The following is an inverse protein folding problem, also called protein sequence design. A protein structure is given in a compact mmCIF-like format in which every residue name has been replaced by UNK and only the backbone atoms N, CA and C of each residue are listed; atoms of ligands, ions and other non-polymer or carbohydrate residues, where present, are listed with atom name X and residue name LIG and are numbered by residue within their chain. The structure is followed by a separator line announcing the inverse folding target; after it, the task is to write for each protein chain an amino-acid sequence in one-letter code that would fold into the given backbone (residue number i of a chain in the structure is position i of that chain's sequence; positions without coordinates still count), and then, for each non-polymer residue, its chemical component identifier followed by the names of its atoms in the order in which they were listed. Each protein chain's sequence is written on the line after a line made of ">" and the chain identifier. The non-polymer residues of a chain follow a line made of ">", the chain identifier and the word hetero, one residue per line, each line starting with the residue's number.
data_IF_816495300958
#
_entry.id   IF_816495300958
#
_cell.length_a   1.000
_cell.length_b   1.000
_cell.length_c   1.000
_cell.angle_alpha   90.00
_cell.angle_beta   90.00
_cell.angle_gamma   90.00
#
_symmetry.space_group_name_H-M   'P 1'
#
loop_
_entity.id
_entity.type
_entity.pdbx_description
1 polymer ?
#
# COMPACT_ATOMS: atom_id res chain seq x y z
N UNK A 1 45.71 42.79 -1.28
CA UNK A 1 43.92 41.87 -0.58
C UNK A 1 44.33 41.57 0.66
N UNK A 2 43.55 41.41 1.50
CA UNK A 2 43.78 41.68 3.06
C UNK A 2 43.48 40.28 3.54
N UNK A 3 44.43 39.61 4.36
CA UNK A 3 44.48 38.03 4.49
C UNK A 3 42.75 37.44 4.94
N UNK A 4 42.24 38.37 5.32
CA UNK A 4 40.84 37.78 5.63
C UNK A 4 39.71 37.54 4.54
N UNK A 5 40.28 38.31 3.15
CA UNK A 5 39.25 38.40 1.71
C UNK A 5 39.76 37.42 0.81
N UNK A 6 41.17 36.93 1.26
CA UNK A 6 41.22 35.11 0.64
C UNK A 6 40.90 34.63 1.32
N UNK A 7 40.75 34.43 2.41
CA UNK A 7 40.06 33.01 3.51
C UNK A 7 38.82 33.11 3.15
N UNK A 8 37.79 33.59 2.75
CA UNK A 8 36.21 33.97 2.16
C UNK A 8 36.45 33.46 0.79
N UNK A 9 37.04 33.92 -0.13
CA UNK A 9 37.37 33.07 -1.15
C UNK A 9 37.44 31.85 -1.58
N UNK A 10 38.79 31.55 -0.61
CA UNK A 10 38.58 29.96 -0.97
C UNK A 10 37.78 29.48 -0.07
N UNK A 11 37.13 29.64 0.93
CA UNK A 11 35.90 28.86 1.12
C UNK A 11 34.28 28.88 0.06
N UNK A 12 34.37 29.99 -0.57
CA UNK A 12 33.55 30.02 -1.35
C UNK A 12 33.43 29.28 -2.27
N UNK A 13 35.00 29.45 -2.86
CA UNK A 13 35.57 28.21 -4.10
C UNK A 13 34.79 26.95 -3.76
N UNK A 14 35.75 26.77 -2.93
CA UNK A 14 35.16 25.25 -1.94
C UNK A 14 33.67 24.66 -1.95
N UNK A 15 32.90 25.51 -0.95
CA UNK A 15 31.82 25.14 -1.53
C UNK A 15 30.76 25.26 -2.70
N UNK A 16 31.27 25.93 -3.61
CA UNK A 16 31.00 25.97 -5.21
C UNK A 16 31.35 24.46 -5.64
N UNK A 17 32.33 24.06 -5.86
CA UNK A 17 33.09 22.58 -5.74
C UNK A 17 32.02 21.16 -5.28
N UNK A 18 31.87 21.49 -3.97
CA UNK A 18 30.69 20.48 -3.11
C UNK A 18 28.65 20.81 -3.53
N UNK A 19 28.89 21.95 -4.09
CA UNK A 19 26.92 22.46 -4.73
C UNK A 19 27.03 21.67 -6.02
N UNK A 20 28.35 21.51 -6.90
CA UNK A 20 28.52 20.34 -7.94
C UNK A 20 28.06 19.22 -8.21
N UNK A 21 28.21 18.79 -6.49
CA UNK A 21 27.94 17.43 -6.11
C UNK A 21 26.55 17.41 -6.07
N UNK A 22 26.07 15.72 -6.19
CA UNK A 22 24.37 15.12 -5.50
C UNK A 22 24.26 15.62 -4.28
N UNK A 23 22.88 16.17 -4.59
CA UNK A 23 22.40 16.99 -2.90
C UNK A 23 22.96 15.69 -1.82
N UNK A 24 22.80 14.46 -2.12
CA UNK A 24 23.28 14.14 -0.80
C UNK A 24 24.66 13.66 -0.44
N UNK A 25 25.17 14.04 -1.47
CA UNK A 25 26.68 13.87 -1.28
C UNK A 25 26.86 15.93 -0.45
N UNK A 26 26.36 16.22 -1.15
CA UNK A 26 26.91 18.13 -0.27
C UNK A 26 26.36 18.09 0.97
N UNK A 27 25.03 17.55 1.01
CA UNK A 27 23.99 17.75 2.54
C UNK A 27 24.35 17.50 3.34
N UNK A 28 25.13 15.92 2.88
CA UNK A 28 26.51 15.29 4.49
C UNK A 28 27.44 16.05 4.20
N UNK A 29 28.32 16.77 3.34
CA UNK A 29 29.03 17.72 4.03
C UNK A 29 28.95 18.80 4.82
N UNK A 30 27.45 19.37 4.53
CA UNK A 30 27.06 20.63 4.49
C UNK A 30 26.80 20.43 6.37
N UNK A 31 26.04 19.23 6.54
CA UNK A 31 25.89 18.72 7.73
C UNK A 31 27.37 18.84 9.09
N UNK A 32 28.64 18.09 8.46
CA UNK A 32 29.36 18.03 8.96
C UNK A 32 30.52 18.99 8.80
N UNK A 33 30.15 20.30 7.97
CA UNK A 33 30.95 21.50 8.07
C UNK A 33 30.25 22.70 9.39
N UNK A 34 28.63 22.70 9.48
CA UNK A 34 28.24 22.63 10.87
C UNK A 34 28.59 22.80 12.20
N UNK A 35 28.17 21.42 12.32
CA UNK A 35 28.85 20.58 13.51
C UNK A 35 30.00 20.91 13.73
N UNK A 36 31.11 21.00 12.87
CA UNK A 36 32.75 21.10 13.21
C UNK A 36 32.60 22.33 13.43
N UNK A 37 32.51 23.78 12.80
CA UNK A 37 31.86 24.61 13.16
C UNK A 37 31.80 25.21 14.83
N UNK A 38 30.62 24.43 15.02
CA UNK A 38 29.74 24.45 16.48
C UNK A 38 30.77 24.29 17.22
N UNK A 39 32.12 23.03 17.14
CA UNK A 39 32.86 22.75 17.80
C UNK A 39 34.20 22.89 18.25
N UNK A 40 34.88 23.58 16.87
CA UNK A 40 36.35 23.37 17.07
C UNK A 40 36.35 25.07 16.08
N UNK A 41 35.15 25.84 15.65
CA UNK A 41 35.38 27.14 15.21
C UNK A 41 35.60 27.18 13.62
N UNK A 42 34.99 28.73 13.09
CA UNK A 42 34.99 28.61 11.52
C UNK A 42 36.29 27.90 10.93
N UNK A 43 37.57 28.95 11.10
CA UNK A 43 38.94 28.34 11.26
C UNK A 43 39.21 26.70 10.81
N UNK A 44 38.89 25.93 11.67
CA UNK A 44 38.94 24.58 11.76
C UNK A 44 37.98 23.72 10.51
N UNK A 45 36.69 23.94 10.68
CA UNK A 45 35.81 23.68 9.71
C UNK A 45 36.30 23.80 7.99
N UNK A 46 36.38 25.48 7.98
CA UNK A 46 37.16 25.83 6.63
C UNK A 46 38.13 25.09 6.06
N UNK A 47 39.48 24.88 7.23
CA UNK A 47 40.59 23.87 6.77
C UNK A 47 40.09 22.31 6.54
N UNK A 48 39.22 21.96 7.15
CA UNK A 48 38.31 20.57 6.71
C UNK A 48 37.71 20.24 5.30
N UNK A 49 37.11 21.77 4.79
CA UNK A 49 36.53 21.62 3.53
C UNK A 49 37.63 21.91 2.73
N UNK A 50 38.35 23.16 2.91
CA UNK A 50 39.25 23.22 1.56
C UNK A 50 40.41 21.84 1.26
N UNK A 51 41.24 21.55 2.47
CA UNK A 51 42.65 20.40 2.96
C UNK A 51 41.53 19.10 2.71
N UNK A 52 40.59 18.59 3.59
CA UNK A 52 40.15 17.11 3.52
C UNK A 52 38.91 16.79 2.31
N UNK A 53 38.17 17.70 2.52
CA UNK A 53 36.79 17.17 1.55
C UNK A 53 37.57 17.83 0.16
N UNK A 54 37.87 18.92 -0.13
CA UNK A 54 38.44 19.43 -1.63
C UNK A 54 39.51 19.12 -2.33
N UNK A 55 40.33 18.62 -1.50
CA UNK A 55 41.57 18.07 -1.69
C UNK A 55 41.84 16.67 -1.73
N UNK A 56 40.75 15.66 -1.04
CA UNK A 56 41.53 14.09 -0.73
C UNK A 56 39.82 13.68 -1.02
N UNK A 57 38.74 14.07 -0.62
CA UNK A 57 37.46 13.28 -0.91
C UNK A 57 36.82 13.71 -2.21
N UNK A 58 36.48 14.72 -2.22
CA UNK A 58 36.22 14.77 -3.68
C UNK A 58 36.83 14.12 -5.30
N UNK A 59 38.26 14.13 -5.42
CA UNK A 59 38.92 13.58 -5.91
C UNK A 59 38.48 12.08 -6.34
N UNK A 60 38.58 11.47 -5.21
CA UNK A 60 38.09 10.13 -4.59
C UNK A 60 36.78 9.49 -5.47
N UNK A 61 35.79 10.77 -4.74
CA UNK A 61 34.34 10.84 -5.68
C UNK A 61 34.43 10.42 -6.63
N UNK A 62 35.34 11.69 -7.32
CA UNK A 62 35.39 11.86 -9.08
C UNK A 62 36.06 10.38 -9.85
N UNK A 63 36.66 9.51 -9.08
CA UNK A 63 37.38 8.64 -9.33
C UNK A 63 36.73 7.47 -9.63
N UNK A 64 35.82 7.11 -8.20
CA UNK A 64 34.91 6.28 -8.50
C UNK A 64 33.75 6.53 -9.49
N UNK A 65 33.01 7.56 -9.26
CA UNK A 65 32.13 8.07 -10.44
C UNK A 65 32.42 7.87 -11.52
N UNK A 66 34.01 8.24 -12.17
CA UNK A 66 34.66 7.96 -13.62
C UNK A 66 34.60 6.02 -13.68
N UNK A 67 34.90 5.22 -12.63
CA UNK A 67 35.33 4.42 -12.69
C UNK A 67 33.73 3.23 -12.67
N UNK A 68 32.88 3.90 -12.30
CA UNK A 68 31.54 3.27 -11.91
C UNK A 68 30.49 4.12 -12.93
N UNK A 69 31.04 4.99 -13.79
CA UNK A 69 30.36 6.10 -14.71
C UNK A 69 29.25 4.86 -15.46
N UNK A 70 28.11 5.46 -15.31
CA UNK A 70 27.00 5.23 -16.25
C UNK A 70 27.36 6.19 -17.30
N UNK A 71 27.56 5.39 -18.79
CA UNK A 71 27.49 6.30 -19.98
C UNK A 71 26.72 7.43 -20.19
N UNK A 72 27.44 8.64 -19.90
CA UNK A 72 26.54 9.40 -20.40
C UNK A 72 25.44 9.97 -21.59
N UNK A 73 24.62 9.68 -21.43
CA UNK A 73 23.45 9.11 -22.79
C UNK A 73 23.27 10.09 -23.83
N UNK A 74 24.05 9.96 -24.78
CA UNK A 74 24.82 10.52 -25.86
C UNK A 74 23.15 10.85 -26.49
N UNK A 75 22.25 12.11 -26.93
CA UNK A 75 20.80 12.38 -27.49
C UNK A 75 20.58 11.13 -27.87
N UNK A 76 21.65 10.12 -28.50
CA UNK A 76 21.90 9.11 -29.99
C UNK A 76 21.94 7.72 -28.88
N UNK A 77 21.31 7.79 -27.64
CA UNK A 77 21.65 6.87 -27.01
C UNK A 77 19.67 7.01 -27.09
N UNK A 78 18.64 7.37 -27.35
CA UNK A 78 17.53 7.48 -27.17
C UNK A 78 17.16 7.03 -29.08
N UNK A 79 16.82 5.59 -28.56
CA UNK A 79 16.63 4.84 -29.98
C UNK A 79 15.72 5.87 -31.05
N UNK A 80 16.00 6.49 -32.15
CA UNK A 80 15.28 7.20 -33.27
C UNK A 80 14.14 6.60 -33.64
N UNK A 81 13.69 5.01 -33.70
CA UNK A 81 12.25 4.70 -33.89
C UNK A 81 11.20 4.68 -32.63
N UNK A 82 11.91 5.57 -31.41
CA UNK A 82 10.77 6.10 -30.23
C UNK A 82 10.46 7.25 -30.40
N UNK A 83 10.97 8.47 -30.86
CA UNK A 83 10.21 9.72 -31.02
C UNK A 83 10.07 9.93 -32.49
N UNK A 84 8.55 9.44 -32.70
CA UNK A 84 7.81 10.19 -33.67
C UNK A 84 8.26 11.72 -33.44
N UNK A 85 8.22 12.48 -35.20
CA UNK A 85 8.35 13.98 -35.10
C UNK A 85 7.09 14.81 -35.08
N UNK A 86 6.44 14.24 -34.50
CA UNK A 86 5.08 14.91 -33.95
C UNK A 86 4.16 14.96 -32.65
N UNK A 87 4.95 14.78 -31.53
CA UNK A 87 4.36 15.04 -30.43
C UNK A 87 5.83 15.75 -29.41
N UNK A 88 5.22 17.16 -29.25
CA UNK A 88 5.73 18.03 -28.04
C UNK A 88 6.74 17.72 -26.96
N UNK A 89 7.77 17.90 -26.52
CA UNK A 89 8.85 17.39 -25.72
C UNK A 89 8.01 17.87 -23.83
N UNK A 90 8.26 16.78 -23.22
CA UNK A 90 7.57 17.40 -21.85
C UNK A 90 8.22 18.91 -21.35
N UNK A 91 7.87 19.46 -20.38
CA UNK A 91 8.33 20.10 -19.88
C UNK A 91 8.84 20.06 -18.65
N UNK A 92 10.18 20.84 -18.34
CA UNK A 92 11.20 21.00 -17.13
C UNK A 92 10.62 19.91 -15.95
N UNK A 93 9.31 20.25 -15.42
CA UNK A 93 8.93 19.88 -14.22
C UNK A 93 8.97 18.00 -14.90
N UNK A 94 8.33 17.43 -15.70
CA UNK A 94 8.19 16.02 -16.10
C UNK A 94 9.59 15.61 -16.62
N UNK A 95 10.67 16.27 -16.67
CA UNK A 95 11.80 15.79 -17.12
C UNK A 95 12.52 15.65 -15.25
N UNK A 96 12.28 16.79 -14.17
CA UNK A 96 13.01 16.14 -13.48
C UNK A 96 12.45 15.00 -12.45
N UNK A 97 10.27 14.74 -12.63
CA UNK A 97 10.12 13.92 -12.17
C UNK A 97 10.52 12.19 -12.63
N UNK A 98 10.46 12.41 -14.19
CA UNK A 98 11.52 11.05 -14.87
C UNK A 98 12.61 10.81 -14.61
N UNK A 99 13.57 11.76 -14.14
CA UNK A 99 14.90 11.76 -14.05
C UNK A 99 14.73 11.38 -12.36
N UNK A 100 13.98 11.46 -11.35
CA UNK A 100 13.82 11.33 -10.26
C UNK A 100 12.99 9.55 -10.26
N UNK A 101 12.06 9.11 -11.17
CA UNK A 101 11.65 8.19 -10.95
C UNK A 101 12.97 6.89 -11.49
N UNK A 102 13.76 7.68 -13.01
CA UNK A 102 14.52 6.50 -13.05
C UNK A 102 15.51 6.43 -12.77
N UNK A 103 16.40 7.41 -11.52
CA UNK A 103 17.17 6.59 -10.20
C UNK A 103 17.28 6.20 -9.59
N UNK A 104 15.86 5.94 -8.78
CA UNK A 104 15.27 5.37 -7.78
C UNK A 104 14.84 3.92 -8.94
N UNK A 105 14.81 3.21 -9.85
CA UNK A 105 14.72 2.25 -10.07
C UNK A 105 16.10 1.40 -10.23
N UNK A 106 17.19 2.34 -10.37
CA UNK A 106 18.31 1.55 -9.91
C UNK A 106 18.34 1.07 -8.54
N UNK A 107 17.53 1.95 -7.81
CA UNK A 107 18.00 1.49 -6.46
C UNK A 107 16.90 0.62 -5.63
N UNK A 108 15.85 0.09 -6.60
CA UNK A 108 14.81 -0.30 -6.20
C UNK A 108 14.52 -1.74 -5.11
N UNK A 109 15.85 -2.64 -4.99
CA UNK A 109 16.16 -3.68 -4.31
C UNK A 109 16.11 -2.97 -2.80
N UNK A 110 16.73 -1.57 -2.54
CA UNK A 110 17.50 -0.96 -1.30
C UNK A 110 15.70 -0.36 -1.05
N UNK A 111 15.06 -0.35 -2.07
CA UNK A 111 13.71 0.70 -1.22
C UNK A 111 12.73 0.08 -0.29
N UNK A 112 12.86 0.53 1.09
CA UNK A 112 12.13 0.23 2.13
C UNK A 112 10.48 0.40 1.48
N UNK A 113 9.66 0.04 2.26
CA UNK A 113 8.08 -0.68 1.96
C UNK A 113 7.80 0.98 1.94
N UNK A 114 8.25 2.19 2.54
CA UNK A 114 7.50 3.60 2.57
C UNK A 114 8.34 4.37 1.46
N UNK A 115 9.55 4.13 1.01
CA UNK A 115 10.04 4.55 -0.45
C UNK A 115 9.30 4.33 -1.74
N UNK A 116 8.99 3.03 -1.59
CA UNK A 116 8.19 2.14 -2.84
C UNK A 116 6.98 2.60 -2.69
N UNK A 117 6.19 3.18 -1.90
CA UNK A 117 4.92 3.87 -1.65
C UNK A 117 5.05 5.30 -2.37
N UNK A 118 5.96 5.55 -1.30
CA UNK A 118 6.74 7.55 -2.39
C UNK A 118 6.47 7.56 -3.93
N UNK A 119 7.51 6.54 -4.14
CA UNK A 119 7.92 6.05 -6.11
C UNK A 119 6.32 6.21 -6.76
N UNK A 120 5.59 5.03 -6.24
CA UNK A 120 4.37 4.97 -6.55
C UNK A 120 3.61 5.72 -6.80
N UNK A 121 3.56 6.59 -5.74
CA UNK A 121 2.38 7.73 -5.68
C UNK A 121 3.01 9.13 -7.00
N UNK A 122 4.29 8.88 -7.00
CA UNK A 122 4.98 10.18 -7.62
C UNK A 122 4.88 9.48 -9.00
N UNK A 123 5.01 8.65 -9.58
CA UNK A 123 4.63 7.52 -10.87
C UNK A 123 3.25 7.81 -11.39
N UNK A 124 2.20 7.61 -9.87
CA UNK A 124 0.82 7.79 -10.62
C UNK A 124 0.32 9.22 -10.92
N UNK A 125 0.85 10.27 -10.06
CA UNK A 125 1.21 11.23 -10.30
C UNK A 125 1.33 12.10 -11.81
N UNK A 126 2.78 11.73 -12.06
CA UNK A 126 3.25 12.05 -13.22
C UNK A 126 2.40 11.46 -14.00
N UNK A 127 2.20 10.47 -14.30
CA UNK A 127 1.18 9.80 -15.05
C UNK A 127 -0.34 10.57 -15.11
N UNK A 128 -0.89 10.77 -14.38
CA UNK A 128 -2.06 11.13 -14.09
C UNK A 128 -1.86 13.05 -14.75
N UNK A 129 -0.68 13.59 -14.31
CA UNK A 129 -0.46 14.87 -15.10
C UNK A 129 -0.72 15.50 -16.97
N UNK A 130 0.69 13.70 -16.89
CA UNK A 130 0.71 13.97 -18.31
C UNK A 130 -0.73 13.78 -19.08
N UNK A 131 -1.72 12.85 -18.70
CA UNK A 131 -3.17 12.55 -19.17
C UNK A 131 -3.64 13.79 -19.38
N UNK A 132 -3.75 14.78 -18.37
CA UNK A 132 -4.47 15.96 -18.20
C UNK A 132 -3.85 16.55 -19.33
N UNK A 133 -2.48 16.99 -19.36
CA UNK A 133 -1.96 18.02 -20.19
C UNK A 133 -2.49 17.27 -21.93
N UNK A 134 -2.44 15.69 -21.66
CA UNK A 134 -2.62 15.70 -23.55
C UNK A 134 -4.18 15.54 -23.96
N UNK A 135 -5.01 15.39 -23.01
CA UNK A 135 -6.26 15.75 -23.17
C UNK A 135 -6.81 16.96 -23.57
N UNK A 136 -6.01 17.93 -22.61
CA UNK A 136 -6.02 19.31 -22.73
C UNK A 136 -5.78 20.12 -24.32
N UNK A 137 -4.66 19.03 -24.98
CA UNK A 137 -3.77 20.10 -25.90
C UNK A 137 -4.65 19.57 -27.33
N UNK A 138 -5.63 18.39 -26.89
CA UNK A 138 -5.71 18.11 -28.60
C UNK A 138 -7.20 17.76 -28.51
N UNK A 139 -8.43 17.70 -29.46
CA UNK A 139 -9.34 17.30 -29.66
C UNK A 139 -10.61 16.39 -30.23
N UNK A 140 -9.61 15.42 -30.41
CA UNK A 140 -10.27 14.28 -31.60
C UNK A 140 -9.85 12.74 -31.23
N UNK A 141 -10.84 11.99 -31.60
CA UNK A 141 -10.47 10.38 -31.25
C UNK A 141 -9.19 9.50 -31.77
N UNK A 142 -8.11 10.45 -32.21
CA UNK A 142 -6.50 9.74 -32.40
C UNK A 142 -5.82 9.93 -31.43
N UNK A 143 -6.21 10.40 -30.06
CA UNK A 143 -5.74 10.89 -29.21
C UNK A 143 -5.37 9.79 -28.01
N UNK A 144 -6.30 8.97 -27.81
CA UNK A 144 -5.83 7.54 -26.98
C UNK A 144 -4.59 6.72 -26.97
N UNK A 145 -4.48 6.45 -28.37
CA UNK A 145 -3.07 6.43 -28.71
C UNK A 145 -1.37 7.08 -28.18
N UNK A 146 -1.91 8.27 -28.10
CA UNK A 146 -0.96 9.00 -27.81
C UNK A 146 -0.93 8.85 -26.58
N UNK A 147 -2.11 9.20 -25.85
CA UNK A 147 -1.68 9.21 -24.05
C UNK A 147 -1.50 8.19 -23.85
N UNK A 148 -1.83 6.51 -24.35
CA UNK A 148 -1.46 5.64 -23.57
C UNK A 148 0.29 4.83 -23.91
N UNK A 149 0.60 5.26 -25.39
CA UNK A 149 1.68 5.12 -25.93
C UNK A 149 2.65 5.87 -24.89
N UNK A 150 2.19 7.31 -24.56
CA UNK A 150 2.97 8.26 -23.45
C UNK A 150 3.47 7.61 -22.33
N UNK A 151 1.91 7.27 -21.76
CA UNK A 151 2.50 6.55 -20.71
C UNK A 151 2.89 4.93 -20.17
N UNK A 152 2.77 4.56 -21.41
CA UNK A 152 3.47 3.28 -21.87
C UNK A 152 4.97 3.37 -21.60
N UNK A 153 5.18 4.34 -22.27
CA UNK A 153 6.88 4.83 -21.73
C UNK A 153 7.41 5.02 -20.45
N UNK A 154 6.73 5.67 -19.74
CA UNK A 154 6.66 5.86 -18.30
C UNK A 154 6.78 4.37 -17.34
N UNK A 155 5.67 3.64 -17.86
CA UNK A 155 5.69 2.51 -17.26
C UNK A 155 6.57 1.71 -17.44
N UNK A 156 7.69 1.52 -19.32
CA UNK A 156 8.60 0.70 -19.01
C UNK A 156 10.02 1.55 -19.06
N UNK A 157 9.92 3.03 -18.54
CA UNK A 157 11.27 3.65 -17.97
C UNK A 157 11.54 3.04 -16.51
N UNK A 158 10.42 2.62 -16.18
CA UNK A 158 10.37 1.88 -14.62
C UNK A 158 10.54 0.38 -14.47
N UNK A 159 11.06 -0.13 -15.72
CA UNK A 159 11.53 -1.80 -16.06
C UNK A 159 10.05 -2.82 -16.13
N UNK A 160 8.71 -1.67 -16.12
CA UNK A 160 7.70 -2.80 -16.00
C UNK A 160 6.96 -2.80 -17.65
N UNK A 161 6.18 -3.57 -17.26
CA UNK A 161 5.30 -3.75 -18.55
C UNK A 161 4.07 -3.35 -18.45
N UNK A 162 3.68 -2.24 -19.78
CA UNK A 162 2.13 -1.46 -19.34
C UNK A 162 0.53 -2.57 -19.49
N UNK A 163 -0.25 -2.26 -18.91
CA UNK A 163 -1.14 -2.87 -19.15
C UNK A 163 -2.09 -2.81 -20.61
N UNK A 164 -2.10 -4.46 -20.86
CA UNK A 164 -2.74 -4.81 -22.01
C UNK A 164 -1.89 -3.95 -23.43
N UNK A 165 -0.37 -4.20 -23.12
CA UNK A 165 0.47 -3.49 -23.92
C UNK A 165 0.70 -4.08 -25.74
N UNK A 166 0.14 -5.82 -25.41
CA UNK A 166 0.52 -6.70 -26.75
C UNK A 166 -1.02 -6.83 -27.02
N UNK A 167 -1.71 -6.65 -26.54
CA UNK A 167 -3.31 -6.39 -27.13
C UNK A 167 -3.60 -5.08 -28.12
N UNK A 168 -3.18 -3.56 -27.35
CA UNK A 168 -2.98 -2.25 -27.86
C UNK A 168 -2.16 -2.14 -28.93
N UNK A 169 -0.96 -3.03 -28.50
CA UNK A 169 -0.02 -2.14 -29.78
C UNK A 169 -0.61 -2.75 -31.57
N UNK A 170 -1.04 -4.30 -31.29
CA UNK A 170 -0.97 -5.19 -32.20
C UNK A 170 -3.02 -4.35 -33.10
N UNK A 171 -3.58 -4.13 -32.35
CA UNK A 171 -5.37 -3.15 -32.44
C UNK A 171 -5.40 -2.25 -31.49
N UNK A 172 -5.62 -0.95 -31.62
CA UNK A 172 -5.68 -0.31 -30.74
C UNK A 172 -7.24 0.24 -31.14
N UNK A 173 -8.03 -0.29 -29.51
CA UNK A 173 -8.84 0.42 -29.52
C UNK A 173 -8.90 1.54 -28.28
N UNK A 174 -9.55 2.80 -28.93
CA UNK A 174 -9.32 3.80 -27.53
C UNK A 174 -10.29 3.51 -26.51
N UNK A 175 -11.41 2.80 -26.47
CA UNK A 175 -12.27 1.89 -25.67
C UNK A 175 -11.91 1.13 -24.51
N UNK A 176 -11.03 0.05 -25.24
CA UNK A 176 -9.88 -0.94 -24.67
C UNK A 176 -8.52 -0.01 -23.98
N UNK A 177 -8.01 0.74 -24.32
CA UNK A 177 -7.39 1.78 -24.06
C UNK A 177 -7.36 2.77 -22.50
N UNK A 178 -8.66 2.98 -22.15
CA UNK A 178 -9.17 3.90 -21.17
C UNK A 178 -8.90 2.78 -19.82
N UNK A 179 -9.35 1.44 -19.98
CA UNK A 179 -8.83 0.85 -18.41
C UNK A 179 -7.12 0.75 -18.41
N UNK A 180 -6.14 0.86 -19.15
CA UNK A 180 -5.29 0.66 -19.40
C UNK A 180 -4.23 1.67 -18.44
N UNK A 181 -4.97 3.14 -18.73
CA UNK A 181 -4.94 4.44 -18.69
C UNK A 181 -5.08 4.33 -17.57
N UNK A 182 -6.06 4.45 -16.93
CA UNK A 182 -6.82 4.64 -15.59
C UNK A 182 -5.73 4.19 -14.85
N UNK A 183 -5.20 2.36 -14.77
CA UNK A 183 -4.32 2.04 -14.48
C UNK A 183 -3.10 2.11 -14.15
N UNK A 184 -2.56 2.95 -14.85
CA UNK A 184 -1.08 4.31 -15.07
C UNK A 184 -1.65 4.99 -14.65
N UNK A 185 -2.67 5.52 -13.74
CA UNK A 185 -2.63 6.36 -13.12
C UNK A 185 -2.86 6.43 -11.59
N UNK A 186 -3.26 5.06 -11.74
CA UNK A 186 -3.76 4.34 -9.89
C UNK A 186 -2.04 4.23 -9.34
N UNK A 187 -1.97 4.85 -7.96
CA UNK A 187 -0.32 4.52 -7.42
C UNK A 187 -0.66 3.07 -7.04
N UNK A 188 -1.97 2.42 -6.43
CA UNK A 188 -1.98 0.92 -6.08
C UNK A 188 -1.12 0.07 -7.31
N UNK A 189 -1.66 -0.11 -8.64
CA UNK A 189 -0.75 -0.64 -9.75
C UNK A 189 0.60 -0.31 -9.63
N UNK A 190 1.01 0.61 -9.57
CA UNK A 190 2.69 1.00 -9.47
C UNK A 190 3.20 0.30 -8.41
N UNK A 191 2.40 0.38 -7.24
CA UNK A 191 3.41 -0.45 -5.38
C UNK A 191 3.13 -1.72 -5.95
N UNK A 192 2.28 -2.31 -6.37
CA UNK A 192 1.79 -3.41 -6.63
C UNK A 192 3.25 -4.12 -7.95
N UNK A 193 3.26 -3.51 -8.55
CA UNK A 193 3.81 -3.94 -9.81
C UNK A 193 5.68 -3.74 -9.56
N UNK A 194 6.01 -2.24 -9.13
CA UNK A 194 7.37 -1.86 -8.37
C UNK A 194 7.41 -2.82 -7.37
N UNK A 195 6.91 -3.71 -6.49
CA UNK A 195 7.18 -4.67 -5.39
C UNK A 195 6.93 -6.40 -6.06
N UNK A 196 6.55 -6.42 -7.01
CA UNK A 196 6.96 -7.66 -7.63
C UNK A 196 8.43 -7.40 -7.94
N UNK A 197 8.62 -6.20 -9.10
CA UNK A 197 9.81 -6.77 -9.45
C UNK A 197 10.83 -6.62 -8.41
N UNK A 198 10.92 -5.67 -7.39
CA UNK A 198 12.14 -5.39 -6.19
C UNK A 198 12.12 -6.80 -5.89
N UNK A 199 10.92 -7.67 -5.52
CA UNK A 199 10.82 -8.56 -4.85
C UNK A 199 11.79 -10.13 -5.87
N UNK A 200 11.13 -10.09 -6.87
CA UNK A 200 12.12 -10.62 -8.13
C UNK A 200 13.36 -10.71 -8.17
N UNK A 201 13.84 -9.03 -7.70
CA UNK A 201 15.52 -8.65 -7.63
C UNK A 201 15.92 -8.96 -6.45
N UNK A 202 15.25 -9.18 -5.55
CA UNK A 202 15.93 -9.89 -4.39
C UNK A 202 15.86 -11.08 -4.43
N UNK A 203 15.20 -12.19 -5.10
CA UNK A 203 15.47 -13.66 -5.46
C UNK A 203 16.65 -14.05 -5.53
N UNK A 204 17.17 -12.83 -6.62
CA UNK A 204 17.88 -13.01 -7.25
C UNK A 204 19.55 -12.73 -6.49
N UNK A 205 19.24 -12.20 -5.40
CA UNK A 205 20.36 -12.02 -4.67
C UNK A 205 20.72 -13.07 -3.48
N UNK A 206 21.89 -12.96 -2.97
CA UNK A 206 22.38 -14.35 -2.67
C UNK A 206 23.75 -13.48 -1.69
N UNK A 207 23.74 -14.03 -0.29
CA UNK A 207 24.35 -13.59 0.78
C UNK A 207 25.52 -14.80 0.51
N UNK A 208 26.67 -14.24 0.75
CA UNK A 208 28.30 -14.91 0.36
C UNK A 208 28.69 -15.02 1.46
N UNK A 209 29.18 -16.23 2.36
CA UNK A 209 29.96 -15.88 3.74
C UNK A 209 31.60 -15.91 3.41
N UNK A 210 32.37 -15.86 4.81
CA UNK A 210 33.61 -15.38 3.93
C UNK A 210 34.53 -17.01 3.56
N UNK A 211 33.36 -17.87 4.13
CA UNK A 211 33.88 -19.28 3.22
C UNK A 211 33.59 -19.74 2.09
N UNK A 212 32.43 -19.17 1.15
CA UNK A 212 32.17 -19.40 -0.44
C UNK A 212 30.35 -19.86 0.22
N UNK A 213 29.89 -19.81 1.31
CA UNK A 213 28.38 -20.63 1.83
C UNK A 213 27.72 -19.42 0.51
N UNK A 214 26.46 -19.34 -0.06
CA UNK A 214 25.67 -19.16 -0.26
C UNK A 214 24.61 -19.66 0.15
N UNK A 215 23.90 -18.41 0.55
CA UNK A 215 22.21 -18.41 0.62
C UNK A 215 21.08 -17.47 0.40
N UNK A 216 20.23 -17.76 -0.21
CA UNK A 216 19.18 -16.77 -0.97
C UNK A 216 19.12 -15.30 0.45
N UNK A 217 19.26 -14.25 -0.09
CA UNK A 217 18.95 -13.48 0.62
C UNK A 217 17.28 -13.77 0.99
N UNK A 218 16.31 -14.12 0.51
CA UNK A 218 14.91 -14.22 0.57
C UNK A 218 14.71 -14.69 1.69
N UNK A 219 15.38 -16.56 1.57
CA UNK A 219 15.50 -17.68 2.13
C UNK A 219 15.76 -16.92 3.63
N UNK A 220 17.12 -16.34 3.74
CA UNK A 220 17.71 -15.21 4.99
C UNK A 220 16.86 -14.88 5.77
N UNK A 221 16.04 -13.77 4.65
CA UNK A 221 14.49 -13.43 5.38
C UNK A 221 13.89 -13.67 5.79
N UNK A 222 13.21 -14.54 5.15
CA UNK A 222 12.04 -15.79 5.96
C UNK A 222 11.95 -16.27 7.11
N UNK A 223 13.80 -16.76 6.83
CA UNK A 223 13.91 -17.13 7.93
C UNK A 223 14.18 -16.28 9.48
N UNK A 224 14.56 -15.45 9.53
CA UNK A 224 15.74 -14.29 10.14
C UNK A 224 14.33 -13.27 11.22
N UNK A 225 14.52 -12.45 12.24
CA UNK A 225 14.06 -11.52 12.76
C UNK A 225 13.52 -10.53 12.10
N UNK A 226 13.92 -10.21 10.88
CA UNK A 226 13.83 -9.36 9.76
C UNK A 226 12.46 -9.33 9.25
N UNK A 227 11.68 -10.61 9.65
CA UNK A 227 10.55 -11.34 9.15
C UNK A 227 9.87 -10.70 10.50
N UNK A 228 8.42 -9.71 10.20
CA UNK A 228 7.55 -9.50 10.95
C UNK A 228 7.16 -10.11 11.46
N UNK A 229 6.40 -11.58 11.15
CA UNK A 229 5.65 -12.88 11.33
C UNK A 229 6.45 -13.41 12.26
N UNK A 230 7.72 -14.38 12.11
CA UNK A 230 8.66 -14.79 12.86
C UNK A 230 9.16 -13.43 14.18
N UNK A 231 9.19 -12.17 13.82
CA UNK A 231 9.56 -11.50 15.31
C UNK A 231 7.91 -11.37 16.14
N UNK A 232 6.70 -11.29 15.66
CA UNK A 232 5.55 -11.47 16.60
C UNK A 232 5.98 -13.04 17.21
N UNK A 233 5.98 -14.05 16.44
CA UNK A 233 6.18 -15.20 16.74
C UNK A 233 7.04 -15.34 18.17
N UNK A 234 8.57 -14.97 18.05
CA UNK A 234 8.85 -14.91 19.04
C UNK A 234 8.25 -14.22 20.14
N UNK A 235 7.97 -12.97 19.88
CA UNK A 235 7.09 -11.97 21.01
C UNK A 235 6.40 -12.81 21.80
N UNK A 236 5.39 -13.26 21.11
CA UNK A 236 4.37 -14.20 22.02
C UNK A 236 4.78 -15.15 22.57
N UNK A 237 5.80 -15.69 22.46
CA UNK A 237 6.62 -17.06 23.47
C UNK A 237 6.98 -16.38 24.22
N UNK A 238 7.82 -15.24 23.70
CA UNK A 238 8.66 -14.74 25.31
C UNK A 238 7.87 -14.46 26.63
N UNK A 239 6.75 -13.66 25.40
CA UNK A 239 5.12 -13.19 26.79
C UNK A 239 4.93 -14.46 27.50
N UNK A 240 4.91 -15.29 26.84
CA UNK A 240 3.99 -16.94 27.39
C UNK A 240 5.28 -17.18 28.40
N UNK A 241 6.28 -17.32 28.34
CA UNK A 241 7.18 -17.20 28.96
C UNK A 241 7.58 -17.11 30.55
N UNK A 242 7.51 -15.55 30.17
CA UNK A 242 7.50 -14.36 31.07
C UNK A 242 5.97 -15.00 31.79
N UNK A 243 4.42 -15.15 31.91
CA UNK A 243 3.45 -15.56 32.09
C UNK A 243 3.64 -16.78 32.91
N UNK A 244 3.93 -17.90 32.66
CA UNK A 244 4.71 -19.07 33.12
C UNK A 244 5.42 -18.95 34.40
N UNK A 245 6.74 -18.27 34.36
CA UNK A 245 7.37 -17.87 35.61
C UNK A 245 6.77 -16.96 36.46
N UNK A 246 6.07 -16.48 35.94
CA UNK A 246 5.33 -15.11 36.78
C UNK A 246 4.48 -15.75 38.16
N UNK A 247 3.37 -17.29 37.11
CA UNK A 247 2.91 -17.74 38.04
C UNK A 247 3.43 -18.48 38.73
N UNK A 248 4.32 -19.54 38.62
CA UNK A 248 5.38 -20.00 39.19
C UNK A 248 6.19 -19.40 40.50
N UNK A 249 5.95 -18.14 40.55
CA UNK A 249 6.75 -17.60 41.28
C UNK A 249 5.71 -16.95 42.18
N UNK A 250 4.44 -16.70 42.07
CA UNK A 250 2.49 -16.36 43.04
C UNK A 250 3.28 -15.17 42.15
N UNK A 251 3.52 -14.27 41.57
CA UNK A 251 3.78 -12.76 40.94
C UNK A 251 2.52 -12.72 40.55
N UNK A 252 2.26 -11.60 40.57
CA UNK A 252 0.99 -10.29 39.91
C UNK A 252 1.59 -9.40 38.89
N UNK A 253 0.82 -9.82 37.78
CA UNK A 253 1.05 -9.67 36.11
C UNK A 253 -0.05 -7.75 36.38
N UNK A 254 0.87 -7.06 35.75
CA UNK A 254 0.16 -5.57 35.61
C UNK A 254 0.75 -5.18 34.16
N UNK A 255 -0.51 -4.41 33.94
CA UNK A 255 -0.58 -3.68 32.61
C UNK A 255 -0.56 -2.46 32.92
N UNK A 256 0.26 -1.65 32.52
CA UNK A 256 0.67 0.04 32.63
C UNK A 256 0.74 0.34 31.03
N UNK A 257 -0.12 1.41 30.73
CA UNK A 257 -0.09 2.26 29.57
C UNK A 257 0.39 3.54 30.22
N UNK A 258 1.27 3.90 29.26
CA UNK A 258 1.90 5.13 29.29
C UNK A 258 2.21 6.00 28.30
N UNK A 259 1.02 7.35 28.16
CA UNK A 259 0.82 8.18 27.12
C UNK A 259 1.54 9.28 27.03
N UNK A 260 1.89 9.56 25.74
CA UNK A 260 2.93 10.84 25.78
C UNK A 260 1.87 11.95 25.84
N UNK A 261 2.29 12.96 26.68
CA UNK A 261 1.42 14.30 26.88
C UNK A 261 0.95 15.37 25.26
N UNK A 262 0.37 15.81 25.31
CA UNK A 262 -0.30 16.39 24.31
C UNK A 262 0.30 17.22 23.52
N UNK A 263 1.44 17.70 24.14
CA UNK A 263 2.57 18.71 23.49
C UNK A 263 3.08 17.47 22.15
N UNK A 264 3.23 16.61 22.29
CA UNK A 264 3.76 15.42 21.46
C UNK A 264 2.86 15.28 20.31
N UNK A 265 1.74 15.64 19.99
CA UNK A 265 0.45 15.14 19.63
C UNK A 265 0.21 15.98 18.34
N UNK A 266 0.64 15.66 16.92
CA UNK A 266 -0.02 16.66 15.62
C UNK A 266 -1.28 17.35 15.79
N UNK A 267 -2.11 16.23 16.10
CA UNK A 267 -3.40 16.30 15.89
C UNK A 267 -3.54 15.97 17.22
N UNK A 268 -5.51 16.89 17.73
CA UNK A 268 -6.19 15.98 18.49
C UNK A 268 -7.47 15.28 18.12
N UNK A 269 -7.28 14.57 18.83
CA UNK A 269 -8.71 12.75 18.88
C UNK A 269 -9.89 13.51 17.64
N UNK A 270 -10.50 14.66 17.95
CA UNK A 270 -11.06 14.90 16.95
C UNK A 270 -10.29 15.43 15.26
N UNK A 271 -8.94 14.83 15.32
CA UNK A 271 -8.64 15.28 13.69
C UNK A 271 -8.36 16.60 13.57
N UNK A 272 -8.19 17.55 14.53
CA UNK A 272 -7.80 19.08 14.05
C UNK A 272 -6.40 18.87 14.65
N UNK A 273 -5.97 20.01 14.24
CA UNK A 273 -4.24 20.54 14.86
C UNK A 273 -4.26 20.62 15.89
N UNK A 274 -3.41 20.53 17.06
CA UNK A 274 -3.08 20.20 18.23
C UNK A 274 -2.12 21.97 18.09
N UNK A 275 -2.88 23.10 18.81
CA UNK A 275 -2.21 24.23 19.12
C UNK A 275 -1.31 23.91 20.35
N UNK A 276 -1.13 22.90 20.98
CA UNK A 276 0.24 22.45 21.50
C UNK A 276 0.70 21.94 21.32
N UNK A 277 1.22 21.04 20.50
CA UNK A 277 2.13 20.68 19.71
C UNK A 277 3.47 21.48 19.64
N UNK A 278 4.30 21.06 20.16
CA UNK A 278 5.87 21.55 19.77
C UNK A 278 6.33 21.02 18.95
N UNK A 279 6.02 20.65 17.52
CA UNK A 279 6.70 19.91 16.54
C UNK A 279 7.42 18.79 16.33
N UNK A 280 7.59 17.94 17.94
CA UNK A 280 8.17 16.72 18.19
C UNK A 280 7.59 15.54 16.98
N UNK A 281 8.66 14.66 16.39
CA UNK A 281 8.59 13.96 15.63
C UNK A 281 7.92 12.69 16.24
N UNK A 282 7.39 11.65 15.44
CA UNK A 282 7.56 10.22 16.04
C UNK A 282 9.18 9.54 17.25
N UNK A 283 10.01 9.77 16.19
CA UNK A 283 11.06 9.15 17.05
C UNK A 283 11.54 10.52 18.41
N UNK A 284 10.92 11.89 18.65
CA UNK A 284 11.08 12.45 19.58
C UNK A 284 10.34 12.60 20.67
N UNK A 285 9.61 11.75 20.27
CA UNK A 285 8.43 11.31 21.17
C UNK A 285 8.85 10.06 21.84
N UNK A 286 9.12 8.93 21.23
CA UNK A 286 9.72 7.55 21.65
C UNK A 286 10.79 7.90 22.73
N UNK A 287 12.09 8.81 22.34
CA UNK A 287 13.08 9.12 23.13
C UNK A 287 12.14 9.82 24.86
N UNK A 288 11.04 10.52 24.48
CA UNK A 288 10.76 11.16 25.76
C UNK A 288 10.22 10.02 26.51
N UNK A 289 9.69 9.14 25.90
CA UNK A 289 8.55 8.12 26.53
C UNK A 289 9.51 7.21 26.99
N UNK A 290 10.86 6.56 26.72
CA UNK A 290 11.92 6.13 26.99
C UNK A 290 12.43 6.48 28.19
N UNK A 291 12.85 8.36 28.13
CA UNK A 291 13.14 9.03 29.62
C UNK A 291 12.48 8.55 30.58
N UNK A 292 10.92 8.41 30.35
CA UNK A 292 9.84 9.00 31.53
C UNK A 292 10.08 7.22 31.86
N UNK A 293 10.17 6.11 31.51
CA UNK A 293 10.80 4.90 31.45
C UNK A 293 11.70 4.49 32.60
N UNK A 294 12.75 5.57 33.06
CA UNK A 294 14.12 5.19 33.60
C UNK A 294 13.60 6.22 35.14
N UNK A 295 12.34 6.41 35.20
CA UNK A 295 12.36 6.61 36.68
C UNK A 295 11.60 5.82 37.53
N UNK A 296 10.66 4.99 36.80
CA UNK A 296 10.17 4.04 37.82
C UNK A 296 11.15 2.81 38.25
N UNK A 297 11.87 2.45 36.90
CA UNK A 297 13.26 1.48 37.11
C UNK A 297 14.07 2.20 38.21
N UNK A 298 14.40 3.08 37.73
CA UNK A 298 15.48 4.23 39.34
C UNK A 298 14.61 3.92 40.46
N UNK A 299 13.46 4.37 41.07
CA UNK A 299 12.54 4.26 41.95
C UNK A 299 12.96 2.84 42.78
N UNK A 300 12.29 1.67 41.56
CA UNK A 300 12.24 -0.17 41.80
C UNK A 300 13.61 -0.33 42.33
N UNK A 301 14.54 0.21 41.43
CA UNK A 301 15.77 -0.28 42.09
C UNK A 301 16.57 -0.26 43.38
N UNK A 302 15.95 1.51 43.85
CA UNK A 302 16.47 2.14 44.95
C UNK A 302 16.05 1.53 46.14
N UNK A 303 14.44 0.84 46.22
CA UNK A 303 13.61 0.17 47.01
C UNK A 303 13.92 -1.55 46.76
N UNK A 304 14.97 -1.98 46.20
CA UNK A 304 15.15 -2.88 46.01
C UNK A 304 14.00 -4.13 45.27
N UNK A 305 13.11 -3.58 44.74
CA UNK A 305 12.46 -4.28 44.03
C UNK A 305 12.46 -4.73 42.41
N UNK A 306 12.48 -5.80 42.18
CA UNK A 306 12.63 -6.28 40.75
C UNK A 306 11.38 -6.55 40.72
N UNK A 307 11.43 -6.25 39.06
CA UNK A 307 10.07 -6.52 37.86
C UNK A 307 10.95 -7.23 36.52
N UNK A 308 10.23 -7.77 35.77
CA UNK A 308 10.52 -8.69 34.28
C UNK A 308 8.90 -8.36 34.05
N UNK A 309 9.39 -8.60 32.74
CA UNK A 309 8.29 -8.23 31.57
C UNK A 309 8.94 -7.97 29.97
N UNK A 310 7.34 -6.92 29.47
CA UNK A 310 7.77 -6.68 28.33
C UNK A 310 7.27 -5.62 28.46
N UNK A 311 8.20 -4.25 27.23
CA UNK A 311 7.61 -3.38 26.99
C UNK A 311 7.42 -3.09 25.40
N UNK A 312 5.92 -3.11 25.24
CA UNK A 312 5.76 -2.64 23.68
C UNK A 312 4.97 -1.42 23.63
N UNK A 313 5.48 -0.42 22.07
CA UNK A 313 5.18 1.03 22.13
C UNK A 313 4.09 0.67 20.96
N UNK A 314 2.69 1.16 20.85
CA UNK A 314 1.92 0.96 19.67
C UNK A 314 2.12 2.49 19.97
N UNK A 315 2.34 2.84 17.68
CA UNK A 315 2.09 3.80 17.78
C UNK A 315 0.44 4.84 17.44
N UNK A 316 0.38 5.85 18.61
CA UNK A 316 -0.99 6.61 18.49
C UNK A 316 -1.51 6.88 17.18
N UNK A 317 -2.60 6.15 16.39
CA UNK A 317 -3.00 6.67 15.16
C UNK A 317 -3.80 7.97 16.09
N UNK A 318 -3.18 8.90 15.57
CA UNK A 318 -3.49 10.10 15.69
C UNK A 318 -3.89 10.95 14.26
N UNK A 319 -4.74 9.92 13.73
CA UNK A 319 -5.81 10.17 12.62
C UNK A 319 -7.35 10.08 12.96
N UNK A 320 -7.82 10.52 12.47
CA UNK A 320 -9.43 10.29 12.28
C UNK A 320 -9.42 8.56 11.56
N UNK A 321 -10.35 7.79 12.48
CA UNK A 321 -10.47 6.65 11.88
C UNK A 321 -11.14 6.41 10.61
N UNK A 322 -10.16 6.04 9.87
CA UNK A 322 -10.63 5.69 8.67
C UNK A 322 -11.08 4.07 8.09
N UNK A 323 -11.69 3.73 6.97
CA UNK A 323 -11.48 2.60 6.69
C UNK A 323 -9.90 2.06 5.63
N UNK A 324 -9.53 1.22 5.68
CA UNK A 324 -8.42 0.68 5.34
C UNK A 324 -6.86 1.42 5.70
N UNK A 325 -7.12 2.76 6.25
CA UNK A 325 -5.89 3.76 6.63
C UNK A 325 -5.63 3.25 8.05
N UNK A 326 -6.91 3.42 9.14
CA UNK A 326 -6.51 3.66 10.38
C UNK A 326 -7.40 2.81 11.30
N UNK A 327 -7.33 2.49 12.51
CA UNK A 327 -8.30 2.55 13.49
C UNK A 327 -8.14 0.58 13.71
N UNK A 328 -9.36 -0.44 14.25
CA UNK A 328 -9.13 -1.18 14.40
C UNK A 328 -10.35 -2.01 13.50
N UNK A 329 -10.34 -2.53 12.09
CA UNK A 329 -11.15 -2.79 11.11
C UNK A 329 -11.83 -4.18 11.96
N UNK A 330 -13.24 -4.27 11.64
CA UNK A 330 -14.31 -5.56 12.01
C UNK A 330 -15.40 -5.00 10.83
N UNK A 331 -16.31 -6.36 10.86
CA UNK A 331 -16.74 -6.56 9.54
C UNK A 331 -18.13 -6.57 10.75
N UNK A 332 -19.45 -6.53 10.01
CA UNK A 332 -20.76 -6.56 11.01
C UNK A 332 -21.21 -7.77 10.54
N UNK A 333 -20.97 -8.30 9.20
CA UNK A 333 -21.29 -9.63 8.52
C UNK A 333 -19.79 -10.65 8.56
N UNK A 334 -20.20 -11.85 9.56
CA UNK A 334 -19.26 -12.62 9.54
C UNK A 334 -18.46 -13.04 8.80
N UNK A 335 -19.01 -13.07 7.35
CA UNK A 335 -18.41 -14.03 6.42
C UNK A 335 -17.52 -12.57 5.18
N UNK A 336 -18.03 -11.51 5.79
CA UNK A 336 -17.30 -10.38 4.64
C UNK A 336 -16.05 -10.50 4.83
N UNK A 337 -15.39 -10.72 6.16
CA UNK A 337 -13.83 -10.90 6.99
C UNK A 337 -12.98 -11.47 5.56
N UNK A 338 -13.45 -12.55 4.79
CA UNK A 338 -12.61 -13.31 4.43
C UNK A 338 -12.30 -12.35 2.65
N UNK A 339 -13.28 -11.74 2.08
CA UNK A 339 -12.76 -10.90 1.35
C UNK A 339 -11.37 -9.72 2.09
N UNK A 340 -11.06 -9.92 2.90
CA UNK A 340 -9.69 -9.10 3.28
C UNK A 340 -8.75 -10.01 3.99
N UNK A 341 -9.15 -11.18 4.39
CA UNK A 341 -8.19 -11.87 5.24
C UNK A 341 -8.13 -13.47 5.21
N UNK A 342 -7.34 -14.08 4.57
CA UNK A 342 -7.93 -15.69 4.36
C UNK A 342 -7.89 -16.19 5.66
N UNK A 343 -8.77 -17.23 5.60
CA UNK A 343 -9.34 -18.17 7.00
C UNK A 343 -7.85 -19.16 7.36
N UNK A 344 -6.81 -19.18 6.39
CA UNK A 344 -6.17 -20.23 6.92
C UNK A 344 -5.10 -19.65 7.28
N UNK A 345 -4.74 -17.74 7.45
CA UNK A 345 -3.83 -17.69 7.77
C UNK A 345 -3.83 -16.71 9.10
N UNK A 346 -5.10 -16.52 9.16
CA UNK A 346 -6.03 -16.01 10.34
C UNK A 346 -6.71 -16.26 11.51
N UNK A 347 -6.55 -15.68 12.99
CA UNK A 347 -7.69 -16.05 13.69
C UNK A 347 -8.72 -15.16 13.87
N UNK A 348 -10.31 -15.08 13.85
CA UNK A 348 -11.44 -14.56 13.90
C UNK A 348 -12.07 -14.43 15.16
N UNK A 349 -12.54 -13.58 15.58
CA UNK A 349 -13.08 -12.84 17.12
C UNK A 349 -14.03 -12.37 17.25
N UNK A 350 -15.21 -12.80 17.89
CA UNK A 350 -16.20 -11.68 17.79
C UNK A 350 -15.70 -10.72 18.80
N UNK A 351 -16.26 -9.63 18.77
CA UNK A 351 -15.41 -8.06 18.87
C UNK A 351 -16.65 -7.10 19.32
N UNK A 352 -16.79 -6.22 20.50
CA UNK A 352 -17.24 -4.91 20.51
C UNK A 352 -16.74 -3.99 20.40
N UNK A 353 -17.00 -2.98 19.69
CA UNK A 353 -16.36 -1.96 18.69
C UNK A 353 -16.74 -0.53 19.94
N UNK A 354 -16.27 0.46 19.84
CA UNK A 354 -16.28 1.37 20.80
C UNK A 354 -16.14 2.68 20.48
N UNK A 355 -15.61 4.19 20.58
CA UNK A 355 -15.48 4.98 20.43
C UNK A 355 -15.62 6.05 19.24
N UNK A 356 -14.84 6.17 17.80
CA UNK A 356 -14.75 6.91 16.86
C UNK A 356 -14.86 5.39 15.59
N UNK A 357 -16.28 5.93 14.97
CA UNK A 357 -16.76 4.94 14.17
C UNK A 357 -16.48 4.76 12.66
N UNK A 358 -16.10 4.52 11.95
CA UNK A 358 -16.04 4.88 10.12
C UNK A 358 -16.85 3.79 9.76
N UNK A 359 -17.75 3.75 8.98
CA UNK A 359 -18.85 2.99 8.07
C UNK A 359 -18.10 2.77 6.27
N UNK A 360 -18.05 1.95 5.72
CA UNK A 360 -17.97 1.65 4.77
C UNK A 360 -18.76 2.20 3.82
N UNK A 361 -18.37 3.28 2.55
CA UNK A 361 -19.21 3.39 1.47
C UNK A 361 -20.54 2.03 1.06
N UNK A 362 -19.65 0.84 0.95
CA UNK A 362 -20.19 -0.22 0.76
C UNK A 362 -19.48 -1.46 1.69
N UNK A 363 -20.94 -1.96 1.94
CA UNK A 363 -20.13 -4.03 2.83
C UNK A 363 -20.34 -3.10 3.92
N UNK A 364 -20.40 -4.50 5.58
CA UNK A 364 -20.47 -4.35 6.64
C UNK A 364 -18.82 -4.18 7.31
N UNK A 365 -18.15 -3.51 6.77
CA UNK A 365 -16.69 -3.08 7.01
C UNK A 365 -16.82 -1.68 7.93
N UNK A 366 -16.33 -1.95 8.91
CA UNK A 366 -16.49 -0.95 9.41
C UNK A 366 -14.90 -0.35 10.30
N UNK A 367 -14.53 0.48 10.57
CA UNK A 367 -13.18 0.63 11.57
C UNK A 367 -13.51 1.31 13.23
N UNK A 368 -12.99 1.21 13.67
CA UNK A 368 -13.19 2.00 15.13
C UNK A 368 -11.89 2.22 16.10
N UNK A 369 -11.96 3.63 16.62
CA UNK A 369 -10.60 3.58 17.54
C UNK A 369 -10.40 2.32 18.68
N UNK A 370 -11.37 2.03 19.37
CA UNK A 370 -11.14 0.82 20.18
C UNK A 370 -11.91 -0.30 20.27
N UNK A 371 -11.53 -1.75 20.51
CA UNK A 371 -12.50 -2.86 20.45
C UNK A 371 -12.04 -3.52 21.69
N UNK A 372 -13.40 -4.30 22.54
CA UNK A 372 -13.04 -5.68 23.22
C UNK A 372 -13.20 -6.52 22.10
N UNK A 373 -12.37 -7.82 22.27
CA UNK A 373 -12.51 -8.95 21.81
C UNK A 373 -13.25 -10.25 22.92
N UNK A 374 -14.16 -10.35 22.50
CA UNK A 374 -15.19 -11.34 23.13
C UNK A 374 -14.70 -12.66 23.26
N UNK A 375 -14.16 -13.20 22.24
CA UNK A 375 -14.42 -14.86 22.06
C UNK A 375 -13.79 -14.91 20.84
N UNK A 376 -12.86 -15.91 20.92
CA UNK A 376 -12.20 -16.36 19.45
C UNK A 376 -13.01 -17.20 18.49
N UNK A 377 -13.47 -17.16 17.46
CA UNK A 377 -14.41 -17.76 16.39
C UNK A 377 -13.60 -19.15 15.49
N UNK A 378 -14.40 -20.27 15.68
CA UNK A 378 -14.23 -21.44 14.90
C UNK A 378 -14.51 -20.94 13.24
N UNK A 379 -14.14 -21.32 12.44
CA UNK A 379 -14.55 -21.47 11.18
C UNK A 379 -16.59 -22.00 11.36
N UNK A 380 -16.65 -23.45 11.94
CA UNK A 380 -18.15 -23.12 12.26
C UNK A 380 -19.23 -22.71 12.80
N UNK A 381 -18.69 -21.89 14.01
CA UNK A 381 -18.80 -20.66 14.97
C UNK A 381 -19.70 -19.25 13.52
N UNK A 382 -18.44 -19.01 12.44
CA UNK A 382 -18.66 -18.00 12.21
C UNK A 382 -20.04 -18.13 11.18
N UNK A 383 -19.75 -19.48 10.16
CA UNK A 383 -20.78 -19.64 9.66
C UNK A 383 -22.44 -19.87 10.85
N UNK A 384 -22.26 -19.97 12.10
CA UNK A 384 -23.43 -19.80 12.71
C UNK A 384 -24.05 -18.05 12.45
N UNK A 385 -22.99 -17.43 13.21
CA UNK A 385 -23.16 -16.39 13.08
C UNK A 385 -23.90 -15.35 12.19
N UNK A 386 -23.16 -15.94 10.73
CA UNK A 386 -23.39 -15.17 9.47
C UNK A 386 -25.09 -15.68 9.05
N UNK A 387 -25.54 -17.05 9.67
CA UNK A 387 -27.05 -17.15 9.73
C UNK A 387 -27.87 -16.55 10.59
N UNK A 388 -27.05 -15.81 11.88
CA UNK A 388 -27.93 -14.99 12.66
C UNK A 388 -28.53 -13.87 12.35
N UNK A 389 -26.69 -13.03 11.47
CA UNK A 389 -26.92 -11.87 10.87
C UNK A 389 -27.84 -11.82 9.71
N UNK A 390 -28.25 -12.99 9.01
CA UNK A 390 -29.19 -12.80 7.79
C UNK A 390 -30.54 -12.68 8.17
N UNK A 391 -30.87 -13.89 9.54
CA UNK A 391 -32.12 -13.99 9.97
C UNK A 391 -32.55 -12.81 10.79
N UNK A 392 -32.05 -12.47 11.35
CA UNK A 392 -32.26 -10.49 12.36
C UNK A 392 -32.40 -9.41 10.97
N UNK A 393 -31.65 -9.70 9.73
CA UNK A 393 -32.50 -8.41 8.92
C UNK A 393 -33.72 -8.95 7.91
N UNK A 394 -34.01 -9.93 7.71
CA UNK A 394 -35.24 -10.43 7.32
C UNK A 394 -36.58 -9.75 8.43
N UNK A 395 -37.11 -8.77 7.41
CA UNK A 395 -38.69 -8.21 8.10
C UNK A 395 -39.23 -9.42 8.04
N UNK A 396 -39.88 -10.16 9.28
CA UNK A 396 -40.80 -10.98 9.21
C UNK A 396 -42.28 -10.23 9.12
N UNK A 397 -42.43 -8.74 8.94
CA UNK A 397 -43.65 -8.02 8.29
C UNK A 397 -43.95 -8.36 6.91
N UNK A 398 -43.22 -8.37 5.91
CA UNK A 398 -43.07 -8.22 4.48
C UNK A 398 -44.05 -9.56 4.07
N UNK A 399 -45.36 -9.15 3.91
CA UNK A 399 -46.58 -9.89 2.93
C UNK A 399 -45.74 -10.31 1.93
N UNK A 400 -45.88 -11.65 2.22
CA UNK A 400 -45.60 -12.69 0.56
C UNK A 400 -47.19 -12.70 -0.45
N UNK A 401 -46.60 -11.67 -1.23
CA UNK A 401 -47.77 -11.83 -2.18
C UNK A 401 -47.92 -13.08 -2.94
N UNK A 402 -48.29 -14.44 -2.27
CA UNK A 402 -48.57 -15.67 -2.95
C UNK A 402 -49.88 -15.49 -4.05
N UNK A 403 -49.25 -15.67 -5.09
CA UNK A 403 -50.06 -16.01 -6.70
C UNK A 403 -50.73 -17.84 -6.31
N UNK A 404 -51.49 -17.89 -6.09
CA UNK A 404 -52.00 -19.27 -5.92
C UNK A 404 -53.24 -19.43 -6.55
N UNK A 405 -53.60 -20.55 -7.32
CA UNK A 405 -54.63 -20.83 -7.59
C UNK A 405 -55.05 -21.67 -9.11
N UNK A 406 -55.43 -22.47 -9.87
CA UNK A 406 -55.66 -23.04 -10.96
C UNK A 406 -55.38 -21.59 -12.15
N UNK A 407 -54.21 -21.46 -13.16
CA UNK A 407 -54.43 -20.88 -14.28
C UNK A 407 -53.62 -19.45 -13.92
N UNK A 408 -52.75 -19.79 -12.82
CA UNK A 408 -52.06 -18.37 -12.48
C UNK A 408 -50.85 -18.18 -13.00
N UNK A 409 -50.61 -17.04 -12.98
CA UNK A 409 -49.29 -16.31 -14.05
C UNK A 409 -48.27 -15.28 -13.08
N UNK A 410 -47.36 -15.57 -13.44
CA UNK A 410 -46.28 -14.36 -12.69
C UNK A 410 -45.28 -14.28 -14.07
N UNK A 411 -45.34 -12.76 -13.98
CA UNK A 411 -43.77 -12.48 -15.24
C UNK A 411 -42.79 -11.80 -14.22
N UNK A 412 -41.90 -12.34 -14.24
CA UNK A 412 -40.13 -10.96 -14.04
C UNK A 412 -39.87 -11.05 -15.62
N UNK A 413 -39.13 -9.38 -14.74
CA UNK A 413 -37.93 -9.17 -15.65
C UNK A 413 -37.56 -7.66 -15.77
N UNK A 414 -36.10 -7.86 -16.48
CA UNK A 414 -35.41 -7.07 -15.78
C UNK A 414 -34.09 -7.78 -15.88
N UNK A 415 -32.77 -6.30 -14.88
CA UNK A 415 -31.52 -7.65 -14.89
C UNK A 415 -31.05 -8.30 -14.02
N UNK A 416 -30.73 -9.56 -13.87
CA UNK A 416 -30.45 -10.36 -13.26
C UNK A 416 -32.14 -11.11 -12.37
N UNK A 417 -32.93 -11.09 -13.22
CA UNK A 417 -34.10 -11.89 -12.69
C UNK A 417 -34.11 -12.86 -12.79
N UNK A 418 -34.80 -13.97 -11.85
CA UNK A 418 -34.99 -15.24 -11.70
C UNK A 418 -36.19 -15.60 -11.53
N UNK A 419 -36.36 -16.67 -12.64
CA UNK A 419 -37.96 -17.48 -12.13
C UNK A 419 -38.09 -18.59 -11.20
N UNK A 420 -38.42 -19.20 -10.70
CA UNK A 420 -38.83 -20.57 -9.85
C UNK A 420 -39.98 -21.06 -10.02
N UNK A 421 -40.19 -22.24 -10.63
CA UNK A 421 -42.00 -22.64 -10.49
C UNK A 421 -41.98 -24.29 -10.41
N UNK A 422 -43.06 -24.41 -9.25
CA UNK A 422 -42.98 -25.81 -8.50
C UNK A 422 -44.21 -26.16 -8.79
N UNK A 423 -45.05 -25.90 -10.07
CA UNK A 423 -46.04 -26.74 -10.57
C UNK A 423 -45.61 -27.59 -11.36
N UNK A 424 -45.99 -28.97 -11.52
CA UNK A 424 -46.44 -30.44 -12.60
C UNK A 424 -46.83 -29.53 -14.13
N UNK A 425 -45.68 -29.82 -14.98
CA UNK A 425 -45.91 -29.58 -16.64
C UNK A 425 -45.98 -27.76 -17.13
N UNK A 426 -45.33 -27.28 -15.88
CA UNK A 426 -45.07 -25.53 -15.73
C UNK A 426 -43.89 -25.41 -16.59
N UNK A 427 -43.91 -23.83 -16.95
CA UNK A 427 -42.72 -23.08 -17.80
C UNK A 427 -42.46 -22.31 -17.20
N UNK A 428 -40.88 -22.09 -16.51
CA UNK A 428 -40.19 -21.36 -16.17
C UNK A 428 -39.36 -20.39 -17.48
N UNK A 429 -39.99 -19.25 -17.56
CA UNK A 429 -39.05 -18.91 -18.23
C UNK A 429 -38.64 -17.12 -17.83
N UNK A 430 -37.16 -17.26 -18.55
CA UNK A 430 -36.09 -15.71 -18.05
C UNK A 430 -35.59 -14.97 -19.41
N UNK A 431 -36.63 -13.87 -19.66
CA UNK A 431 -35.88 -13.38 -20.33
C UNK A 431 -34.98 -12.05 -20.41
N UNK A 432 -34.64 -11.87 -19.08
CA UNK A 432 -34.11 -10.94 -18.84
C UNK A 432 -32.47 -11.43 -19.11
N UNK A 433 -31.52 -10.11 -19.16
CA UNK A 433 -29.82 -10.44 -19.52
C UNK A 433 -29.53 -10.99 -18.06
N UNK A 434 -28.54 -11.76 -18.64
CA UNK A 434 -28.05 -12.83 -16.87
C UNK A 434 -29.59 -13.07 -16.33
N UNK A 435 -30.32 -13.84 -17.48
CA UNK A 435 -31.64 -14.36 -16.15
C UNK A 435 -31.06 -15.96 -15.66
N UNK A 436 -31.76 -16.16 -14.91
CA UNK A 436 -31.45 -17.88 -14.76
C UNK A 436 -32.70 -18.37 -14.24
N UNK A 437 -33.52 -19.45 -14.83
CA UNK A 437 -34.70 -20.35 -14.53
C UNK A 437 -34.67 -21.62 -13.51
N UNK A 438 -35.29 -21.65 -13.20
CA UNK A 438 -35.57 -23.48 -12.32
C UNK A 438 -36.64 -23.63 -12.11
N UNK A 439 -36.69 -25.06 -12.71
CA UNK A 439 -38.59 -25.49 -12.52
C UNK A 439 -38.76 -26.93 -11.89
N UNK A 440 -39.74 -27.36 -11.55
CA UNK A 440 -40.10 -28.27 -10.99
C UNK A 440 -39.57 -30.25 -12.10
N UNK A 441 -39.34 -31.10 -12.01
CA UNK A 441 -39.35 -32.14 -12.82
C UNK A 441 -40.65 -32.60 -13.23
N UNK A 442 -40.32 -32.64 -14.86
CA UNK A 442 -41.43 -32.51 -15.87
C UNK A 442 -41.76 -31.52 -16.40
N UNK A 443 -41.40 -30.35 -15.74
CA UNK A 443 -41.31 -29.17 -16.29
C UNK A 443 -40.48 -27.96 -17.25
N UNK A 444 -40.77 -27.41 -18.02
CA UNK A 444 -39.98 -26.64 -19.18
C UNK A 444 -39.15 -25.21 -18.52
N UNK A 445 -38.16 -25.26 -19.28
CA UNK A 445 -37.48 -24.13 -19.13
C UNK A 445 -36.82 -22.99 -20.33
N UNK A 446 -37.47 -22.12 -20.51
CA UNK A 446 -36.86 -21.39 -21.48
C UNK A 446 -36.02 -19.70 -20.89
N UNK A 447 -35.32 -20.15 -22.17
CA UNK A 447 -33.81 -19.24 -21.73
C UNK A 447 -33.45 -18.16 -22.84
N UNK A 448 -33.37 -17.26 -23.06
CA UNK A 448 -33.17 -16.01 -24.16
C UNK A 448 -31.10 -15.92 -23.78
N UNK A 449 -30.76 -16.38 -25.30
CA UNK A 449 -29.09 -15.81 -25.07
C UNK A 449 -29.15 -14.84 -25.91
N UNK A 450 -28.60 -13.25 -25.29
CA UNK A 450 -27.85 -12.45 -25.80
C UNK A 450 -26.52 -11.92 -26.54
N UNK A 451 -26.40 -10.83 -27.53
CA UNK A 451 -25.05 -10.85 -27.39
C UNK A 451 -25.22 -9.66 -26.78
N UNK A 452 -23.70 -8.77 -26.89
CA UNK A 452 -22.97 -7.73 -26.17
C UNK A 452 -23.40 -6.68 -25.76
N UNK A 453 -24.02 -6.29 -27.06
CA UNK A 453 -25.06 -5.36 -27.07
C UNK A 453 -26.59 -5.16 -26.73
N UNK A 454 -26.67 -6.54 -26.40
CA UNK A 454 -28.38 -6.06 -25.72
C UNK A 454 -29.20 -7.25 -26.39
N UNK A 455 -29.09 -7.50 -28.21
CA UNK A 455 -30.10 -7.99 -28.81
C UNK A 455 -30.50 -9.55 -28.58
N UNK A 456 -31.71 -10.04 -28.39
CA UNK A 456 -31.85 -11.33 -28.99
C UNK A 456 -31.26 -12.26 -29.56
N UNK A 457 -30.29 -13.44 -29.35
CA UNK A 457 -29.83 -13.50 -30.44
C UNK A 457 -29.71 -15.00 -31.10
N UNK A 458 -30.40 -15.89 -29.77
CA UNK A 458 -31.26 -17.50 -29.97
C UNK A 458 -32.10 -17.68 -28.25
N UNK A 459 -33.26 -18.31 -28.41
CA UNK A 459 -33.75 -18.49 -27.17
C UNK A 459 -33.97 -20.18 -27.13
N UNK A 460 -33.41 -21.03 -26.45
CA UNK A 460 -33.54 -22.10 -25.89
C UNK A 460 -34.71 -22.25 -25.20
N UNK A 461 -35.49 -23.75 -25.50
CA UNK A 461 -36.40 -24.16 -24.58
C UNK A 461 -35.30 -25.76 -24.28
N UNK A 462 -35.63 -25.75 -22.84
CA UNK A 462 -35.57 -27.67 -23.24
C UNK A 462 -37.02 -27.91 -21.77
N UNK A 463 -37.33 -29.38 -21.74
CA UNK A 463 -38.20 -29.86 -21.13
C UNK A 463 -36.76 -30.44 -19.96
N UNK A 464 -37.12 -30.34 -18.72
CA UNK A 464 -37.05 -31.32 -17.38
C UNK A 464 -37.31 -33.26 -17.17
N UNK A 465 -36.40 -33.86 -18.10
CA UNK A 465 -36.71 -35.14 -17.70
C UNK A 465 -37.28 -35.57 -16.80
N UNK A 466 -38.17 -36.16 -16.58
CA UNK A 466 -38.53 -37.39 -15.80
C UNK A 466 -37.67 -38.74 -15.32
N UNK A 467 -36.91 -38.87 -14.26
CA UNK A 467 -36.18 -39.86 -13.99
C UNK A 467 -37.25 -40.92 -13.79
N UNK A 468 -36.98 -42.02 -15.09
CA UNK A 468 -37.64 -43.27 -15.64
C UNK A 468 -37.32 -44.46 -14.57
#
# INVERSE_FOLDING_TARGET
>A
MRLTELRREDTLLAKKQVDDQLETVSSSIYWRFDQREKQKGFDSARRWLTESVVKVMLPRIARVNAGYRLNEIADDDFPGAVWRPRNPIPQHNGVVAFLRLRTQRQRLPDLDSHALKSLANDAAHVAATEVARLTHAQCDKSEWRIVYDHLAHIVHLLGLQPPLWRKLEKCFVPFDAQPAIRRMCDARWWLNSLRRTANEWRKCMALEDGEGNRISLMDGYAASQANPAIRHTELMVRLRGYEDIANEQGYIGAFVTVTAPSSHHATLENGRVNRKWNGDSPADTQRYLNGVWTWPRAKCHRQKRRFFGMRVAEPHHDGAVEIYSSGFHTCEYPLDVFNYDEPANHRFAEVEVFGDIAHGARGSKLASSTITIKKALSLHQMVGRAVECIASKIDKSAERTIVEGDGSAATNTGHRSTADVSGIGSVAASLGAQGKAKAAEGSAIVLCYRNDEGDIIHIRASRLATTA
#
